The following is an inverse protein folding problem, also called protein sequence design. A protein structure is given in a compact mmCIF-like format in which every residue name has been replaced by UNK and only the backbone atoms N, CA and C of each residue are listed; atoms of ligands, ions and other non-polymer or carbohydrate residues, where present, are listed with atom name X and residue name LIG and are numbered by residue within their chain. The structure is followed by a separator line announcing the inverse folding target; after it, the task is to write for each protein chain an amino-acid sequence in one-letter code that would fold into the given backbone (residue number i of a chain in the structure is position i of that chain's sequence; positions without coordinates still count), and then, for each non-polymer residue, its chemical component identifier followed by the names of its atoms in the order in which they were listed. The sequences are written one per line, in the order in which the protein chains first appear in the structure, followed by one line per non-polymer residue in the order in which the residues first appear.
data_IF_738490248549
#
_entry.id   IF_738490248549
#
_cell.length_a   1.000
_cell.length_b   1.000
_cell.length_c   1.000
_cell.angle_alpha   90.00
_cell.angle_beta   90.00
_cell.angle_gamma   90.00
#
_symmetry.space_group_name_H-M   'P 1'
#
loop_
_entity.id
_entity.type
_entity.pdbx_description
1 polymer ?
#
# COMPACT_ATOMS: atom_id res chain seq x y z
N UNK A 1 20.40 -1.49 1.79
CA UNK A 1 19.62 -0.98 2.94
C UNK A 1 19.49 0.86 2.97
N UNK A 2 20.42 1.50 2.45
CA UNK A 2 20.02 3.29 2.34
C UNK A 2 18.80 3.28 1.12
N UNK A 3 18.93 2.63 0.13
CA UNK A 3 18.06 2.86 -0.88
C UNK A 3 16.53 2.41 -0.99
N UNK A 4 16.37 1.04 -0.23
CA UNK A 4 15.30 0.79 0.60
C UNK A 4 14.62 1.55 0.88
N UNK A 5 15.63 2.23 2.35
CA UNK A 5 14.84 3.05 3.37
C UNK A 5 14.80 4.13 2.69
N UNK A 6 15.42 4.84 1.91
CA UNK A 6 14.69 5.99 1.27
C UNK A 6 13.55 6.01 0.55
N UNK A 7 13.75 4.85 -0.16
CA UNK A 7 12.28 4.47 -1.11
C UNK A 7 11.06 4.18 -0.12
N UNK A 8 11.21 3.24 0.86
CA UNK A 8 10.25 3.42 1.93
C UNK A 8 9.92 4.70 2.76
N UNK A 9 10.67 5.95 2.53
CA UNK A 9 10.75 7.01 3.56
C UNK A 9 10.73 6.79 4.85
N UNK A 10 11.16 5.63 5.48
CA UNK A 10 11.91 5.33 6.80
C UNK A 10 13.43 5.62 7.20
N UNK A 11 13.85 5.54 8.57
CA UNK A 11 15.13 5.49 8.80
C UNK A 11 16.12 4.05 8.68
N UNK A 12 17.35 4.27 8.00
CA UNK A 12 17.99 3.08 8.01
C UNK A 12 18.21 2.32 8.97
N UNK A 13 18.18 2.75 10.21
CA UNK A 13 18.08 1.91 11.31
C UNK A 13 16.10 1.72 11.61
N UNK A 14 15.55 2.07 11.06
CA UNK A 14 14.22 1.23 11.56
C UNK A 14 14.17 0.01 10.29
N UNK A 15 14.67 -0.05 9.41
CA UNK A 15 14.85 -1.18 8.32
C UNK A 15 15.62 -2.27 8.94
N UNK A 16 16.72 -2.16 9.91
CA UNK A 16 17.81 -2.86 10.38
C UNK A 16 17.34 -3.39 11.94
N UNK A 17 15.74 -2.62 12.21
CA UNK A 17 15.50 -2.95 13.10
C UNK A 17 14.31 -4.05 13.44
N UNK A 18 13.69 -3.70 12.22
CA UNK A 18 13.07 -4.53 11.53
C UNK A 18 13.59 -5.76 11.29
N UNK A 19 14.68 -6.08 10.34
CA UNK A 19 15.31 -7.11 10.00
C UNK A 19 15.49 -8.23 11.07
N UNK A 20 15.99 -7.48 12.03
CA UNK A 20 16.59 -7.81 13.33
C UNK A 20 15.59 -9.10 14.17
N UNK A 21 14.39 -8.30 14.23
CA UNK A 21 13.51 -8.93 14.37
C UNK A 21 12.25 -10.03 13.81
N UNK A 22 12.66 -10.29 12.61
CA UNK A 22 12.02 -10.96 11.76
C UNK A 22 11.00 -10.31 11.10
N UNK A 23 10.82 -9.14 11.37
CA UNK A 23 9.70 -8.34 10.27
C UNK A 23 10.28 -8.06 8.95
N UNK A 24 11.28 -8.40 8.71
CA UNK A 24 11.45 -7.95 7.35
C UNK A 24 12.82 -9.13 7.15
N UNK A 25 13.03 -9.88 5.75
CA UNK A 25 13.51 -10.49 5.56
C UNK A 25 14.18 -10.30 4.20
N UNK A 26 15.86 -9.83 4.29
CA UNK A 26 16.48 -10.12 2.97
C UNK A 26 16.14 -11.15 2.39
N UNK A 27 16.06 -10.92 0.72
CA UNK A 27 16.05 -11.90 0.19
C UNK A 27 17.23 -13.05 -0.44
N UNK A 28 18.56 -12.33 -0.27
CA UNK A 28 19.53 -12.70 -0.44
C UNK A 28 20.33 -11.98 0.42
N UNK A 29 21.40 -13.04 0.92
CA UNK A 29 22.83 -12.19 1.99
C UNK A 29 24.07 -12.50 0.29
N UNK A 30 23.76 -11.40 -0.55
CA UNK A 30 25.59 -11.40 -1.10
C UNK A 30 26.87 -11.80 -0.13
N UNK A 31 27.57 -12.76 -0.88
CA UNK A 31 28.98 -13.39 -0.83
C UNK A 31 29.91 -12.36 0.10
N UNK A 32 29.32 -10.93 0.08
CA UNK A 32 30.35 -9.85 1.21
C UNK A 32 29.81 -9.39 2.00
N UNK A 33 27.90 -9.70 2.68
CA UNK A 33 27.51 -10.14 4.16
C UNK A 33 26.49 -8.86 3.77
N UNK A 34 26.39 -8.11 2.55
CA UNK A 34 25.41 -7.21 2.21
C UNK A 34 23.77 -7.92 2.25
N UNK A 35 22.91 -7.13 2.91
CA UNK A 35 21.47 -7.60 2.93
C UNK A 35 20.80 -7.14 1.65
N UNK A 36 20.45 -8.01 0.52
CA UNK A 36 19.69 -7.35 -0.46
C UNK A 36 18.27 -7.45 -0.46
N UNK A 37 17.21 -6.13 -0.86
CA UNK A 37 15.66 -6.21 -0.65
C UNK A 37 15.31 -5.65 -1.75
N UNK A 38 14.21 -6.67 -2.26
CA UNK A 38 13.96 -6.77 -3.59
C UNK A 38 12.44 -5.66 -3.34
N UNK A 39 11.67 -5.35 -4.75
CA UNK A 39 10.19 -4.81 -4.55
C UNK A 39 9.31 -5.69 -3.11
N UNK A 40 9.50 -6.46 -3.39
CA UNK A 40 8.86 -7.00 -2.04
C UNK A 40 8.73 -6.40 -1.06
N UNK A 41 10.07 -6.53 -0.51
CA UNK A 41 10.49 -5.62 0.54
C UNK A 41 10.05 -4.29 0.64
N UNK A 42 9.94 -3.35 -0.19
CA UNK A 42 9.47 -2.38 -0.08
C UNK A 42 7.95 -1.99 0.03
N UNK A 43 6.84 -3.30 -0.39
CA UNK A 43 5.95 -3.71 -0.30
C UNK A 43 5.79 -4.01 1.14
N UNK A 44 6.13 -5.22 1.72
CA UNK A 44 6.35 -5.34 3.24
C UNK A 44 6.41 -4.12 4.32
N UNK A 45 7.13 -3.07 3.67
CA UNK A 45 7.66 -1.81 4.26
C UNK A 45 6.67 -0.98 4.31
N UNK A 46 5.51 -0.38 3.38
CA UNK A 46 4.55 -0.02 3.27
C UNK A 46 3.46 -0.07 3.88
N UNK A 47 2.80 -1.77 3.66
CA UNK A 47 2.49 -2.34 4.55
C UNK A 47 2.43 -2.43 6.40
N UNK A 48 3.53 -2.43 6.50
CA UNK A 48 4.12 -2.31 8.21
C UNK A 48 4.13 -0.65 8.82
N UNK A 49 4.22 0.08 7.65
CA UNK A 49 3.74 1.51 8.31
C UNK A 49 1.83 1.71 8.16
N UNK A 50 1.00 1.17 7.06
CA UNK A 50 -0.04 1.49 7.13
C UNK A 50 -0.57 1.57 8.16
N UNK A 51 -0.07 -0.08 9.07
CA UNK A 51 -0.44 -1.36 10.34
C UNK A 51 -0.11 -0.40 11.27
N UNK A 52 1.18 0.67 11.18
CA UNK A 52 1.58 1.09 12.35
C UNK A 52 0.75 2.61 12.50
N UNK A 53 0.27 3.12 11.62
CA UNK A 53 -0.75 4.00 11.89
C UNK A 53 -2.36 3.59 12.27
N UNK A 54 -2.65 2.69 12.22
CA UNK A 54 -3.71 1.65 12.75
C UNK A 54 -3.55 1.08 13.87
N UNK A 55 -2.10 1.53 14.97
CA UNK A 55 -2.15 1.34 15.93
C UNK A 55 -1.87 -0.38 16.35
N UNK A 56 -1.59 -1.19 15.49
CA UNK A 56 -0.92 -2.51 15.45
C UNK A 56 0.35 -2.39 16.21
N UNK A 57 0.60 -3.16 16.87
CA UNK A 57 1.85 -3.74 17.94
C UNK A 57 2.65 -4.04 17.07
N UNK A 58 3.82 -4.71 16.89
CA UNK A 58 4.99 -5.46 15.74
C UNK A 58 4.96 -6.71 15.95
N UNK A 59 4.31 -6.83 16.76
CA UNK A 59 3.74 -8.36 17.33
C UNK A 59 2.60 -9.06 16.31
N UNK A 60 1.23 -7.84 16.60
CA UNK A 60 0.45 -8.23 15.50
C UNK A 60 0.95 -8.17 14.29
N UNK A 61 1.20 -7.23 14.05
CA UNK A 61 2.10 -6.92 12.32
C UNK A 61 2.66 -7.79 12.29
N UNK A 62 3.83 -8.53 12.61
CA UNK A 62 4.11 -10.14 12.21
C UNK A 62 3.53 -10.92 12.11
N UNK A 63 2.52 -11.45 12.76
CA UNK A 63 1.49 -12.52 12.93
C UNK A 63 0.70 -12.20 11.47
N UNK A 64 0.03 -10.91 11.20
CA UNK A 64 -0.61 -10.76 9.98
C UNK A 64 0.22 -11.26 8.85
N UNK A 65 1.51 -10.42 9.05
CA UNK A 65 2.56 -10.79 8.08
C UNK A 65 3.29 -11.82 7.34
N UNK A 66 2.97 -12.98 8.53
CA UNK A 66 3.50 -14.43 8.55
C UNK A 66 2.40 -15.10 8.45
N UNK A 67 1.17 -15.01 7.64
CA UNK A 67 -0.21 -15.66 7.71
C UNK A 67 0.01 -15.82 6.05
N UNK A 68 0.91 -14.80 4.91
CA UNK A 68 0.78 -14.81 3.57
C UNK A 68 -0.13 -13.59 3.22
N UNK A 69 -0.36 -12.90 2.00
CA UNK A 69 -0.72 -12.42 1.90
C UNK A 69 -1.91 -12.81 1.32
N UNK A 70 -2.93 -12.41 2.41
CA UNK A 70 -4.74 -13.00 2.18
C UNK A 70 -4.74 -12.42 0.87
N UNK A 71 -5.89 -13.25 0.19
CA UNK A 71 -6.36 -12.59 -1.28
C UNK A 71 -7.31 -11.32 -1.38
N UNK A 72 -7.59 -10.92 -0.23
CA UNK A 72 -8.23 -9.61 0.34
C UNK A 72 -6.97 -8.37 -0.03
N UNK A 73 -5.84 -8.55 0.42
CA UNK A 73 -4.76 -7.87 0.39
C UNK A 73 -4.39 -7.87 -1.06
N UNK A 74 -3.79 -9.15 -1.41
CA UNK A 74 -3.54 -9.23 -3.07
C UNK A 74 -4.60 -8.02 -4.06
N UNK A 75 -6.05 -8.29 -3.69
CA UNK A 75 -7.16 -7.82 -4.48
C UNK A 75 -7.14 -6.04 -4.48
N UNK A 76 -6.47 -5.63 -3.15
CA UNK A 76 -6.58 -4.19 -2.02
C UNK A 76 -5.22 -3.72 -3.16
N UNK A 77 -4.15 -4.06 -3.32
CA UNK A 77 -2.87 -3.88 -3.94
C UNK A 77 -2.98 -3.59 -5.60
N UNK A 78 -3.67 -4.52 -5.87
CA UNK A 78 -4.31 -3.95 -7.05
C UNK A 78 -4.98 -2.83 -7.17
N UNK A 79 -6.00 -3.45 -6.69
CA UNK A 79 -7.31 -1.92 -6.75
C UNK A 79 -6.39 -0.43 -6.47
N UNK A 80 -5.15 -0.29 -5.52
CA UNK A 80 -4.70 0.78 -5.49
C UNK A 80 -3.78 0.94 -6.34
N UNK A 81 -3.05 -0.01 -6.97
CA UNK A 81 -2.30 0.26 -8.67
C UNK A 81 -2.80 0.39 -9.54
N UNK A 82 -4.58 0.57 -9.67
CA UNK A 82 -5.75 0.98 -10.58
C UNK A 82 -5.78 2.41 -10.76
N UNK A 83 -5.82 2.64 -9.15
CA UNK A 83 -6.47 4.08 -8.40
C UNK A 83 -5.43 4.76 -9.15
N UNK A 84 -3.79 4.77 -9.09
CA UNK A 84 -2.89 5.61 -9.01
C UNK A 84 -2.49 5.85 -10.87
N UNK A 85 -2.59 4.54 -11.42
CA UNK A 85 -2.89 4.90 -12.76
C UNK A 85 -4.41 5.69 -13.33
N UNK A 86 -5.39 5.52 -12.87
CA UNK A 86 -6.47 6.41 -13.28
C UNK A 86 -6.20 7.81 -12.84
N UNK A 87 -5.60 8.27 -11.83
CA UNK A 87 -5.07 9.37 -11.48
C UNK A 87 -3.99 9.99 -12.10
N UNK A 88 -3.14 9.34 -12.47
CA UNK A 88 -2.31 9.69 -13.98
C UNK A 88 -2.91 10.09 -15.37
N UNK A 89 -3.96 9.10 -15.46
CA UNK A 89 -4.37 9.86 -16.78
C UNK A 89 -5.56 10.62 -16.77
N UNK A 90 -6.01 11.08 -15.44
CA UNK A 90 -6.99 11.93 -15.62
C UNK A 90 -5.80 13.09 -15.08
N UNK A 91 -4.77 13.36 -15.23
CA UNK A 91 -3.70 14.25 -15.20
C UNK A 91 -3.44 14.75 -16.54
N UNK A 92 -3.34 13.75 -17.25
CA UNK A 92 -2.74 13.86 -18.60
C UNK A 92 -3.97 14.35 -19.20
N UNK A 93 -5.19 14.56 -18.98
CA UNK A 93 -6.52 14.73 -19.92
C UNK A 93 -6.45 16.29 -19.22
N UNK A 94 -6.14 16.33 -18.19
CA UNK A 94 -6.48 18.38 -17.67
C UNK A 94 -6.50 19.59 -18.53
N UNK A 95 -5.74 19.36 -19.55
CA UNK A 95 -5.00 20.10 -20.35
C UNK A 95 -5.48 19.94 -22.13
N UNK A 96 -6.46 18.92 -21.95
CA UNK A 96 -7.04 18.49 -23.50
C UNK A 96 -8.12 19.23 -23.41
N UNK A 97 -8.55 19.22 -24.59
CA UNK A 97 -10.39 19.80 -24.78
C UNK A 97 -11.35 18.82 -25.05
N UNK A 98 -11.76 18.80 -24.17
CA UNK A 98 -12.75 17.55 -23.77
C UNK A 98 -14.69 18.50 -24.16
N UNK A 99 -14.79 17.02 -25.51
CA UNK A 99 -16.03 17.18 -26.12
C UNK A 99 -17.03 16.67 -25.12
N UNK A 100 -18.29 17.10 -25.47
CA UNK A 100 -19.47 16.37 -24.58
C UNK A 100 -19.67 15.62 -24.30
N UNK A 101 -19.05 14.30 -24.92
CA UNK A 101 -19.28 13.20 -24.75
C UNK A 101 -17.95 12.11 -23.93
N UNK A 102 -17.00 12.90 -23.89
CA UNK A 102 -15.99 13.04 -22.97
C UNK A 102 -16.51 13.27 -21.67
N UNK A 103 -16.86 14.77 -21.24
CA UNK A 103 -17.58 15.13 -20.02
C UNK A 103 -18.66 14.58 -19.44
N UNK A 104 -19.41 13.96 -20.33
CA UNK A 104 -20.41 12.77 -19.83
C UNK A 104 -19.93 11.63 -19.43
N UNK A 105 -18.94 11.53 -19.63
CA UNK A 105 -18.70 10.12 -19.22
C UNK A 105 -17.56 10.08 -17.99
N UNK A 106 -16.95 11.43 -17.92
CA UNK A 106 -16.13 12.21 -16.74
C UNK A 106 -16.98 12.33 -15.65
N UNK A 107 -18.08 12.66 -15.91
CA UNK A 107 -19.05 13.43 -14.79
C UNK A 107 -19.50 11.49 -14.24
N UNK A 108 -20.24 11.29 -14.74
CA UNK A 108 -20.00 9.44 -14.78
C UNK A 108 -19.04 9.03 -14.02
N UNK A 109 -17.89 9.32 -14.38
CA UNK A 109 -16.68 8.51 -13.45
C UNK A 109 -16.87 8.88 -12.04
N UNK A 110 -17.13 10.42 -12.13
CA UNK A 110 -17.02 11.16 -10.37
C UNK A 110 -18.04 10.61 -9.74
N UNK A 111 -18.90 10.23 -10.11
CA UNK A 111 -20.19 9.64 -9.62
C UNK A 111 -19.33 8.08 -9.22
N UNK A 112 -19.52 7.85 -9.92
CA UNK A 112 -18.85 5.79 -9.59
C UNK A 112 -17.60 6.19 -8.29
N UNK A 113 -16.74 7.49 -8.52
CA UNK A 113 -15.78 7.16 -7.54
C UNK A 113 -16.52 7.70 -6.39
N UNK A 114 -17.06 8.17 -6.08
CA UNK A 114 -18.20 8.88 -5.25
C UNK A 114 -18.20 7.41 -4.30
N UNK A 115 -19.18 6.80 -4.99
CA UNK A 115 -20.14 5.18 -4.72
C UNK A 115 -18.65 4.21 -4.35
N UNK A 116 -17.36 4.81 -4.91
CA UNK A 116 -16.52 3.50 -4.33
C UNK A 116 -16.02 4.19 -3.15
N UNK A 117 -15.96 5.61 -2.68
CA UNK A 117 -15.34 5.90 -1.97
C UNK A 117 -16.48 5.92 -0.62
N UNK A 118 -17.83 5.77 -0.57
CA UNK A 118 -18.43 5.54 0.07
C UNK A 118 -18.28 4.09 0.77
N UNK A 119 -18.11 3.30 0.04
CA UNK A 119 -18.59 1.43 -0.03
C UNK A 119 -16.85 1.55 0.87
N UNK A 120 -15.67 1.99 0.63
CA UNK A 120 -14.90 1.80 1.37
C UNK A 120 -14.92 2.58 2.72
N UNK A 121 -15.57 3.35 2.65
CA UNK A 121 -16.00 4.12 4.46
C UNK A 121 -16.46 3.21 5.01
N UNK A 122 -17.56 2.65 4.56
CA UNK A 122 -18.45 1.78 5.28
C UNK A 122 -18.14 0.26 5.73
N UNK A 123 -17.08 -0.29 4.58
CA UNK A 123 -16.18 -1.42 4.99
C UNK A 123 -15.18 -1.22 6.19
N UNK A 124 -14.71 -0.04 5.92
CA UNK A 124 -13.49 0.61 7.33
C UNK A 124 -14.26 0.76 8.41
N UNK A 125 -15.83 0.75 8.55
CA UNK A 125 -16.73 1.50 9.77
C UNK A 125 -16.91 0.39 10.31
N UNK A 126 -17.02 -1.02 9.66
CA UNK A 126 -17.28 -2.03 10.22
C UNK A 126 -16.50 -3.46 10.56
N UNK A 127 -15.19 -2.78 10.63
CA UNK A 127 -14.15 -3.48 10.76
C UNK A 127 -13.86 -2.45 12.37
N UNK A 128 -14.42 -1.77 13.24
CA UNK A 128 -14.32 -0.87 14.35
C UNK A 128 -14.78 -0.92 15.50
N UNK A 129 -16.10 -2.80 15.41
CA UNK A 129 -16.36 -2.87 16.73
C UNK A 129 -16.80 -4.26 16.86
N UNK A 130 -15.71 -4.92 16.52
CA UNK A 130 -15.37 -6.49 17.63
C UNK A 130 -14.25 -6.34 18.69
N UNK A 131 -15.16 -5.54 19.77
CA UNK A 131 -14.11 -5.47 20.49
C UNK A 131 -14.85 -4.79 22.46
N UNK A 132 -15.78 -5.66 22.75
CA UNK A 132 -16.11 -6.25 24.15
C UNK A 132 -16.80 -7.85 24.52
#
# INVERSE_FOLDING_TARGET
MGELARAAGINPRTVDYYTRIGLLRPETRTPSQYRLYSERSLERLRIIQALRARKYSLEEIKAILDRGPSEVLAEAARLEANLEHLLDTLDDLKDRPLDARARAMLTTLAVKGMALAQRLLLLLNEEGFTGL
#
